data_IF_991550829690
#
_entry.id   IF_991550829690
#
_cell.length_a   1.000
_cell.length_b   1.000
_cell.length_c   1.000
_cell.angle_alpha   90.00
_cell.angle_beta   90.00
_cell.angle_gamma   90.00
#
_symmetry.space_group_name_H-M   'P 1'
#
loop_
_entity.id
_entity.type
_entity.pdbx_description
1 polymer ?
#
# COMPACT_ATOMS: atom_id res chain seq x y z
N UNK A 1 14.88 -24.31 16.37
CA UNK A 1 13.66 -24.57 17.27
C UNK A 1 13.45 -25.71 17.28
N UNK A 2 12.86 -26.38 18.24
CA UNK A 2 12.54 -27.57 18.72
C UNK A 2 10.68 -28.11 18.71
N UNK A 3 10.57 -28.81 18.25
CA UNK A 3 8.93 -29.41 18.24
C UNK A 3 8.36 -29.05 16.95
N UNK A 4 9.07 -28.28 15.91
CA UNK A 4 8.34 -28.35 14.57
C UNK A 4 7.71 -30.18 13.77
N UNK A 5 9.20 -30.20 14.11
CA UNK A 5 8.41 -32.21 13.95
C UNK A 5 7.14 -32.36 14.34
N UNK A 6 7.15 -32.22 16.07
CA UNK A 6 6.16 -33.00 16.15
C UNK A 6 4.90 -32.16 15.56
N UNK A 7 4.64 -31.02 15.70
CA UNK A 7 3.89 -30.16 15.20
C UNK A 7 2.96 -30.63 13.91
N UNK A 8 4.13 -31.01 12.98
CA UNK A 8 3.95 -31.05 11.73
C UNK A 8 3.69 -32.75 11.81
N UNK A 9 3.99 -33.86 12.53
CA UNK A 9 3.18 -34.73 12.39
C UNK A 9 1.81 -34.79 13.07
N UNK A 10 1.24 -34.13 14.12
CA UNK A 10 -0.08 -33.38 14.41
C UNK A 10 -1.20 -32.85 13.31
N UNK A 11 -0.37 -32.19 12.10
CA UNK A 11 -0.88 -31.57 11.43
C UNK A 11 -1.26 -32.36 10.36
N UNK A 12 -0.35 -33.39 9.59
CA UNK A 12 -0.56 -34.57 8.96
C UNK A 12 -1.83 -35.65 9.51
N UNK A 13 -1.71 -35.54 10.67
CA UNK A 13 -3.28 -36.41 11.09
C UNK A 13 -4.43 -35.70 11.10
N UNK A 14 -4.14 -35.13 12.02
CA UNK A 14 -5.32 -33.98 11.56
C UNK A 14 -5.51 -33.63 10.62
N UNK A 15 -5.24 -33.54 9.73
CA UNK A 15 -5.48 -33.52 7.95
C UNK A 15 -6.31 -34.49 7.30
N UNK A 16 -5.66 -34.91 7.60
CA UNK A 16 -6.50 -36.56 7.11
C UNK A 16 -7.13 -36.74 8.09
N UNK A 17 -7.45 -37.09 9.24
CA UNK A 17 -8.13 -37.60 10.10
C UNK A 17 -9.87 -37.09 10.21
N UNK A 18 -9.62 -35.44 10.11
CA UNK A 18 -10.77 -35.08 9.95
C UNK A 18 -11.65 -34.93 11.77
N UNK A 19 -10.92 -35.27 12.55
CA UNK A 19 -11.53 -36.01 13.90
C UNK A 19 -11.85 -37.66 13.24
N UNK A 20 -12.23 -38.08 12.67
CA UNK A 20 -12.08 -39.29 12.61
C UNK A 20 -11.17 -40.46 13.06
N UNK A 21 -11.24 -41.14 14.31
CA UNK A 21 -10.58 -42.09 14.81
C UNK A 21 -9.81 -43.10 14.31
N UNK A 22 -11.00 -43.86 13.43
CA UNK A 22 -9.76 -44.87 12.69
C UNK A 22 -8.98 -44.27 11.58
N UNK A 23 -8.96 -43.35 10.61
CA UNK A 23 -8.47 -42.55 9.92
C UNK A 23 -7.07 -42.25 10.12
N UNK A 24 -7.33 -41.77 11.88
CA UNK A 24 -6.16 -41.37 12.91
C UNK A 24 -5.34 -42.25 12.90
N UNK A 25 -5.91 -43.55 13.56
CA UNK A 25 -4.84 -44.82 13.31
C UNK A 25 -4.01 -45.65 12.27
N UNK A 26 -4.63 -45.16 10.90
CA UNK A 26 -4.54 -45.25 9.89
C UNK A 26 -3.62 -44.55 9.39
N UNK A 27 -3.56 -43.09 9.62
CA UNK A 27 -2.74 -42.59 8.93
C UNK A 27 -1.29 -42.31 10.13
N UNK A 28 -1.33 -42.56 11.55
CA UNK A 28 0.01 -42.99 12.43
C UNK A 28 0.76 -44.42 11.83
N UNK A 29 0.01 -45.34 11.74
CA UNK A 29 0.11 -46.71 11.18
C UNK A 29 0.92 -46.27 9.53
N UNK A 30 0.47 -45.63 8.65
CA UNK A 30 1.65 -44.99 7.58
C UNK A 30 2.53 -44.39 7.54
N UNK A 31 2.29 -43.62 9.10
CA UNK A 31 3.17 -42.89 9.19
C UNK A 31 4.88 -43.62 9.64
N UNK A 32 4.45 -44.78 10.45
CA UNK A 32 5.22 -45.79 11.29
C UNK A 32 5.84 -46.44 9.92
N UNK A 33 4.81 -46.93 9.16
CA UNK A 33 5.20 -48.20 7.35
C UNK A 33 6.21 -47.14 6.78
N UNK A 34 5.97 -45.89 6.88
CA UNK A 34 7.25 -45.05 5.97
C UNK A 34 8.16 -44.72 6.85
N UNK A 35 8.70 -45.71 7.85
CA UNK A 35 9.56 -45.64 8.66
C UNK A 35 9.95 -43.90 9.41
N UNK A 36 8.77 -43.36 9.86
CA UNK A 36 8.80 -42.18 10.96
C UNK A 36 7.83 -42.70 11.83
N UNK A 37 8.20 -42.79 12.79
CA UNK A 37 7.48 -42.97 14.30
C UNK A 37 7.12 -42.14 15.09
N UNK A 38 5.72 -41.28 15.23
CA UNK A 38 5.34 -40.15 15.87
C UNK A 38 5.65 -40.01 17.31
N UNK A 39 5.65 -41.56 17.72
CA UNK A 39 5.86 -41.18 19.17
C UNK A 39 7.24 -40.92 20.06
N UNK A 40 8.30 -41.07 18.92
CA UNK A 40 9.72 -40.35 19.27
C UNK A 40 9.94 -39.23 19.13
N UNK A 41 8.78 -38.37 18.78
CA UNK A 41 8.65 -36.96 18.46
C UNK A 41 7.57 -36.72 19.72
N UNK A 42 8.32 -35.51 20.47
CA UNK A 42 7.72 -34.24 21.60
C UNK A 42 7.76 -33.25 21.28
N UNK A 43 6.66 -32.48 21.70
CA UNK A 43 7.19 -30.87 21.89
C UNK A 43 8.70 -30.20 21.91
N UNK A 44 9.87 -30.92 22.58
CA UNK A 44 11.23 -30.70 22.89
C UNK A 44 12.17 -31.19 21.78
N UNK A 45 11.53 -32.09 21.07
CA UNK A 45 12.12 -32.73 20.40
C UNK A 45 13.11 -32.03 18.60
N UNK A 46 14.89 -32.16 18.81
CA UNK A 46 15.12 -31.23 18.07
C UNK A 46 14.44 -31.48 16.58
N UNK A 47 14.73 -30.55 15.71
CA UNK A 47 13.99 -30.09 14.58
C UNK A 47 15.50 -30.47 13.33
N UNK A 48 15.30 -31.89 12.82
CA UNK A 48 16.58 -32.42 11.89
C UNK A 48 15.39 -32.50 10.62
N UNK A 49 16.22 -31.67 9.77
CA UNK A 49 16.12 -30.70 8.35
C UNK A 49 16.06 -32.24 7.53
N UNK A 50 16.53 -33.20 7.71
CA UNK A 50 16.32 -34.79 6.99
C UNK A 50 14.88 -35.15 7.18
N UNK A 51 14.52 -35.04 8.51
CA UNK A 51 12.88 -35.70 8.84
C UNK A 51 12.23 -34.33 8.88
N UNK A 52 12.18 -33.01 8.66
CA UNK A 52 10.98 -32.44 8.06
C UNK A 52 10.87 -32.81 6.63
N UNK A 53 12.37 -32.92 5.69
CA UNK A 53 11.70 -33.36 4.27
C UNK A 53 11.59 -34.13 4.34
N UNK A 54 11.51 -35.65 5.01
CA UNK A 54 10.90 -36.79 4.81
C UNK A 54 9.15 -36.46 5.18
N UNK A 55 8.77 -35.89 5.90
CA UNK A 55 7.79 -35.28 6.79
C UNK A 55 6.84 -34.72 5.71
N UNK A 56 7.60 -33.31 4.38
CA UNK A 56 6.68 -32.98 3.08
C UNK A 56 6.58 -33.93 2.61
N UNK A 57 7.85 -34.99 2.42
CA UNK A 57 7.28 -36.30 0.86
C UNK A 57 6.56 -36.51 1.43
N UNK A 58 6.03 -37.24 2.41
CA UNK A 58 5.08 -38.14 3.27
C UNK A 58 3.73 -37.20 3.12
N UNK A 59 3.61 -36.22 3.43
CA UNK A 59 2.99 -35.17 3.35
C UNK A 59 2.37 -35.30 1.93
N UNK A 60 2.62 -35.07 1.06
CA UNK A 60 2.21 -34.47 -0.43
C UNK A 60 2.20 -36.14 -0.70
N UNK A 61 2.30 -37.26 -0.80
CA UNK A 61 1.90 -38.91 -0.64
C UNK A 61 0.66 -39.30 0.18
N UNK A 62 0.48 -38.41 1.18
CA UNK A 62 -1.32 -38.75 1.49
C UNK A 62 -2.25 -37.83 1.37
N UNK A 63 -1.73 -36.32 0.12
CA UNK A 63 -2.57 -35.75 -0.32
C UNK A 63 -2.94 -34.70 1.16
N UNK A 64 -2.16 -34.53 1.83
CA UNK A 64 -1.95 -33.17 2.86
C UNK A 64 -1.41 -32.03 2.53
N UNK A 65 -2.75 -31.59 1.35
CA UNK A 65 -2.37 -29.88 1.00
C UNK A 65 -1.63 -28.88 2.15
N UNK A 66 -2.36 -28.98 3.12
CA UNK A 66 -1.69 -27.96 3.94
C UNK A 66 -0.33 -27.81 4.90
N UNK A 67 -0.01 -28.78 4.72
CA UNK A 67 1.74 -29.10 4.72
C UNK A 67 2.58 -28.47 4.10
N UNK A 68 2.32 -28.43 2.41
CA UNK A 68 3.27 -27.05 1.64
C UNK A 68 3.22 -25.58 2.27
N UNK A 69 2.18 -25.59 2.96
CA UNK A 69 1.84 -23.80 2.77
C UNK A 69 2.55 -23.91 4.52
N UNK A 70 3.86 -23.92 4.58
CA UNK A 70 4.58 -23.08 5.33
C UNK A 70 5.14 -21.71 4.86
N UNK A 71 4.25 -21.51 3.34
CA UNK A 71 4.38 -20.32 2.59
C UNK A 71 3.67 -19.39 3.34
N UNK A 72 4.33 -18.27 3.69
CA UNK A 72 3.64 -16.74 3.81
C UNK A 72 2.82 -16.18 3.33
N UNK A 73 1.67 -15.80 3.73
CA UNK A 73 0.58 -15.50 3.06
C UNK A 73 0.58 -13.93 2.38
N UNK A 74 1.59 -13.09 2.98
CA UNK A 74 2.01 -12.33 2.53
C UNK A 74 3.62 -12.36 2.39
N UNK A 75 4.03 -11.76 1.36
CA UNK A 75 5.45 -11.84 1.16
C UNK A 75 6.33 -10.62 0.57
N UNK A 76 6.96 -9.77 1.07
CA UNK A 76 7.79 -8.36 0.46
C UNK A 76 8.90 -8.94 0.40
N UNK A 77 9.65 -8.65 -1.08
CA UNK A 77 10.78 -8.64 -1.55
C UNK A 77 11.42 -7.35 -1.97
N UNK A 78 12.58 -7.45 -2.58
CA UNK A 78 13.32 -6.33 -3.33
C UNK A 78 13.95 -6.69 -3.87
N UNK A 79 14.40 -5.92 -5.32
CA UNK A 79 15.62 -5.76 -5.86
C UNK A 79 16.37 -4.72 -6.34
N UNK A 80 17.57 -4.60 -5.88
CA UNK A 80 18.33 -3.65 -6.45
C UNK A 80 19.51 -3.95 -7.31
N UNK A 81 19.09 -5.04 -8.38
CA UNK A 81 19.58 -5.25 -9.74
C UNK A 81 19.78 -4.20 -10.63
N UNK A 82 20.30 -3.71 -11.61
CA UNK A 82 20.34 -2.58 -12.52
C UNK A 82 19.46 -3.22 -13.63
N UNK A 83 19.33 -4.57 -14.44
CA UNK A 83 18.84 -4.40 -15.13
C UNK A 83 17.15 -5.94 -14.85
N UNK A 84 15.94 -4.94 -15.92
CA UNK A 84 15.00 -5.40 -15.87
C UNK A 84 14.73 -7.08 -15.68
N UNK A 85 15.60 -7.93 -16.36
CA UNK A 85 15.65 -9.65 -16.59
C UNK A 85 16.35 -9.94 -15.24
N UNK A 86 17.43 -9.38 -14.52
CA UNK A 86 18.13 -9.71 -13.26
C UNK A 86 17.44 -9.45 -11.90
N UNK A 87 16.62 -8.11 -12.18
CA UNK A 87 15.55 -7.83 -11.46
C UNK A 87 14.02 -9.03 -11.07
N UNK A 88 13.77 -9.45 -12.31
CA UNK A 88 12.89 -10.30 -12.21
C UNK A 88 13.19 -11.53 -11.70
N UNK A 89 14.20 -12.17 -11.79
CA UNK A 89 15.27 -13.18 -11.57
C UNK A 89 15.08 -13.56 -10.64
N UNK A 90 16.08 -11.84 -9.83
CA UNK A 90 16.34 -11.76 -8.42
C UNK A 90 14.66 -11.98 -7.55
N UNK A 91 13.61 -11.04 -7.58
CA UNK A 91 12.09 -11.21 -6.90
C UNK A 91 11.58 -12.85 -7.09
N UNK A 92 11.97 -13.17 -8.26
CA UNK A 92 10.97 -14.76 -8.26
C UNK A 92 12.29 -15.58 -7.70
N UNK A 93 13.34 -15.87 -7.34
CA UNK A 93 14.13 -16.46 -6.65
C UNK A 93 14.17 -16.17 -5.24
N UNK A 94 13.47 -14.81 -4.80
CA UNK A 94 13.09 -14.37 -3.11
C UNK A 94 11.73 -15.12 -2.68
N UNK A 95 10.92 -14.83 -3.76
CA UNK A 95 9.57 -15.01 -4.06
C UNK A 95 9.36 -16.72 -3.49
N UNK A 96 10.07 -17.52 -4.43
CA UNK A 96 9.83 -19.01 -4.06
C UNK A 96 8.78 -19.40 -5.16
N UNK A 97 8.34 -20.62 -4.35
CA UNK A 97 6.79 -21.27 -4.91
C UNK A 97 6.09 -20.88 -4.22
N UNK A 98 5.98 -19.31 -3.85
CA UNK A 98 4.57 -18.90 -3.49
C UNK A 98 3.89 -18.51 -4.10
N UNK A 99 2.61 -19.34 -3.84
CA UNK A 99 1.07 -19.68 -4.56
C UNK A 99 0.36 -18.27 -4.35
N UNK A 100 0.78 -17.41 -5.03
CA UNK A 100 0.87 -15.38 -4.87
C UNK A 100 -1.22 -15.37 -5.82
N UNK A 101 -2.02 -15.03 -5.61
CA UNK A 101 -3.05 -14.33 -6.01
C UNK A 101 -2.78 -13.10 -6.99
N UNK A 102 -2.03 -12.03 -5.78
CA UNK A 102 -1.62 -10.70 -6.90
C UNK A 102 -0.26 -10.58 -6.34
N UNK A 103 0.45 -10.29 -7.63
CA UNK A 103 2.17 -9.57 -7.00
C UNK A 103 1.46 -8.25 -7.54
N UNK A 104 2.08 -7.15 -6.31
CA UNK A 104 1.79 -5.50 -6.41
C UNK A 104 3.51 -5.33 -6.26
N UNK A 105 3.97 -4.61 -7.28
CA UNK A 105 5.14 -3.78 -7.51
C UNK A 105 5.89 -2.11 -7.65
N UNK A 106 6.36 -1.92 -7.07
CA UNK A 106 6.69 -0.55 -7.26
C UNK A 106 7.79 -0.15 -7.56
N UNK A 107 8.45 0.48 -8.53
CA UNK A 107 9.60 0.54 -9.57
C UNK A 107 10.21 1.49 -9.56
N UNK A 108 11.35 1.86 -9.83
CA UNK A 108 12.51 3.36 -9.58
C UNK A 108 11.61 3.76 -11.47
N UNK A 109 11.47 4.74 -11.15
CA UNK A 109 10.99 5.10 -12.66
C UNK A 109 12.85 5.38 -13.70
N UNK A 110 13.79 5.08 -13.20
CA UNK A 110 15.22 4.93 -14.24
C UNK A 110 14.90 3.35 -14.57
N UNK A 111 13.94 2.40 -14.56
CA UNK A 111 13.92 1.27 -15.11
C UNK A 111 12.90 1.31 -16.43
N UNK A 112 13.07 0.64 -17.58
CA UNK A 112 11.90 0.41 -18.17
C UNK A 112 10.77 -0.13 -17.94
N UNK A 113 9.70 0.58 -17.63
CA UNK A 113 8.59 -0.14 -17.00
C UNK A 113 7.58 -0.96 -17.80
N UNK A 114 7.75 -0.31 -18.64
CA UNK A 114 7.02 -1.45 -20.05
C UNK A 114 7.86 -2.92 -20.07
N UNK A 115 8.88 -3.20 -20.63
CA UNK A 115 9.94 -4.03 -20.03
C UNK A 115 9.63 -4.60 -18.68
N UNK A 116 9.60 -3.65 -17.97
CA UNK A 116 9.64 -4.81 -16.29
C UNK A 116 8.43 -5.23 -16.37
N UNK A 117 7.13 -4.66 -16.33
CA UNK A 117 5.60 -5.32 -16.18
C UNK A 117 5.58 -5.94 -17.03
N UNK A 118 5.86 -6.40 -18.31
CA UNK A 118 6.38 -7.63 -19.40
C UNK A 118 6.73 -8.76 -18.58
N UNK A 119 8.31 -8.70 -17.90
CA UNK A 119 8.87 -9.44 -17.69
C UNK A 119 8.28 -10.28 -16.14
N UNK A 120 7.76 -9.37 -15.76
CA UNK A 120 7.16 -9.71 -14.03
C UNK A 120 5.79 -10.81 -14.38
N UNK A 121 4.77 -10.11 -15.47
CA UNK A 121 3.88 -10.98 -15.57
C UNK A 121 4.33 -12.37 -16.76
N UNK A 122 5.19 -12.19 -17.21
CA UNK A 122 5.50 -13.52 -17.90
C UNK A 122 6.32 -14.66 -16.93
N UNK A 123 6.74 -14.29 -15.71
CA UNK A 123 7.65 -14.77 -14.61
C UNK A 123 6.33 -15.16 -13.43
N UNK A 124 5.10 -14.83 -13.28
CA UNK A 124 4.18 -14.76 -13.08
C UNK A 124 2.80 -15.26 -13.54
N UNK A 125 2.85 -15.78 -14.61
CA UNK A 125 1.62 -16.04 -15.29
C UNK A 125 0.01 -16.04 -14.86
N UNK A 126 0.02 -17.07 -13.77
CA UNK A 126 -1.01 -16.99 -12.68
C UNK A 126 -1.31 -16.62 -11.71
N UNK A 127 -1.02 -14.88 -12.02
CA UNK A 127 -1.29 -13.98 -10.74
C UNK A 127 -1.49 -12.48 -11.66
N UNK A 128 -2.68 -11.87 -10.70
CA UNK A 128 -2.36 -9.94 -11.22
C UNK A 128 -1.12 -9.57 -11.04
N UNK A 129 -0.56 -9.12 -12.08
CA UNK A 129 1.03 -8.43 -11.60
C UNK A 129 0.38 -6.60 -11.95
N UNK A 130 0.32 -5.82 -10.73
CA UNK A 130 0.13 -4.33 -10.91
C UNK A 130 1.08 -3.45 -10.36
N UNK A 131 1.42 -2.41 -10.48
CA UNK A 131 2.40 -1.46 -9.88
C UNK A 131 2.37 -0.54 -10.65
N UNK A 132 3.56 0.80 -9.96
CA UNK A 132 3.95 2.01 -10.95
C UNK A 132 5.37 2.18 -10.59
N UNK A 133 5.50 3.31 -11.27
CA UNK A 133 6.65 4.26 -11.25
C UNK A 133 6.53 4.95 -10.50
N UNK A 134 8.14 5.39 -9.01
CA UNK A 134 8.01 5.49 -8.26
C UNK A 134 9.15 6.89 -7.96
N UNK A 135 9.08 7.58 -6.79
CA UNK A 135 10.33 8.96 -6.49
C UNK A 135 10.91 8.27 -4.74
N UNK A 136 10.91 6.55 -5.30
CA UNK A 136 11.40 5.98 -3.88
C UNK A 136 10.86 5.18 -3.50
N UNK A 137 11.62 3.99 -3.27
CA UNK A 137 10.81 2.45 -2.33
C UNK A 137 11.28 2.18 -1.25
N UNK A 138 10.10 1.82 -0.49
CA UNK A 138 10.02 1.42 0.79
C UNK A 138 10.10 -0.39 0.84
N UNK A 139 10.75 -0.56 1.62
CA UNK A 139 10.46 -2.43 2.16
C UNK A 139 10.57 -2.53 3.26
N UNK A 140 10.11 -3.43 4.32
CA UNK A 140 10.52 -4.02 5.27
C UNK A 140 11.94 -3.67 5.83
N UNK A 141 11.84 -2.61 7.01
CA UNK A 141 13.25 -1.59 7.41
C UNK A 141 13.99 -0.95 7.08
N UNK A 142 13.33 -0.26 5.33
CA UNK A 142 14.26 0.19 4.96
C UNK A 142 13.52 1.21 3.60
N UNK A 143 14.09 2.12 3.58
CA UNK A 143 13.80 3.41 2.47
C UNK A 143 14.98 2.84 1.63
N UNK A 144 14.35 2.79 0.19
CA UNK A 144 15.40 2.57 -0.75
C UNK A 144 15.27 3.67 -2.07
N UNK A 145 16.46 3.68 -2.85
CA UNK A 145 16.10 4.13 -3.90
C UNK A 145 16.78 3.44 -5.13
N UNK A 146 16.45 4.38 -6.65
CA UNK A 146 16.71 2.88 -7.95
C UNK A 146 16.53 1.59 -7.54
N UNK A 147 15.22 0.87 -6.80
CA UNK A 147 15.23 -0.36 -6.79
C UNK A 147 14.05 -0.75 -7.16
N UNK A 148 13.22 -1.71 -6.82
CA UNK A 148 11.87 -2.30 -7.21
C UNK A 148 12.00 -3.23 -5.63
N UNK A 149 11.10 -2.73 -5.40
CA UNK A 149 9.72 -3.57 -4.04
C UNK A 149 8.93 -4.35 -4.97
N UNK A 150 8.45 -5.43 -4.42
CA UNK A 150 6.98 -6.60 -4.69
C UNK A 150 7.00 -7.24 -3.75
N UNK A 151 5.15 -7.38 -3.62
CA UNK A 151 4.25 -8.22 -2.27
C UNK A 151 3.45 -9.05 -3.30
N UNK A 152 4.05 -10.41 -2.76
CA UNK A 152 2.89 -11.43 -3.12
C UNK A 152 2.25 -11.45 -2.24
N UNK A 153 0.97 -11.70 -2.68
CA UNK A 153 -0.47 -12.10 -1.35
C UNK A 153 -1.02 -13.40 -2.16
N UNK A 154 -1.05 -14.26 -1.55
CA UNK A 154 -2.05 -15.20 -1.42
C UNK A 154 -3.74 -15.77 -1.69
N UNK A 155 -3.84 -16.42 -2.09
CA UNK A 155 -5.62 -16.97 -1.36
C UNK A 155 -6.19 -16.63 -0.22
N UNK A 156 -5.29 -17.03 0.31
CA UNK A 156 -5.71 -16.84 2.40
C UNK A 156 -6.04 -15.35 3.31
N UNK A 157 -5.97 -14.65 2.20
CA UNK A 157 -5.57 -12.95 2.23
C UNK A 157 -6.44 -12.75 1.57
N UNK A 158 -6.54 -12.88 0.26
CA UNK A 158 -7.24 -12.06 -0.96
C UNK A 158 -7.87 -13.36 -1.78
N UNK A 159 -9.15 -13.65 -1.72
CA UNK A 159 -10.17 -14.58 -2.06
C UNK A 159 -9.92 -14.34 -3.78
N UNK A 160 -10.27 -12.86 -3.88
CA UNK A 160 -10.39 -12.82 -4.98
C UNK A 160 -9.92 -11.35 -5.63
N UNK A 161 -9.64 -11.26 -7.04
CA UNK A 161 -9.22 -9.57 -7.48
C UNK A 161 -9.04 -9.30 -8.59
N UNK A 162 -9.37 -8.20 -9.16
CA UNK A 162 -10.42 -7.52 -10.58
C UNK A 162 -9.09 -6.63 -10.56
N UNK A 163 -8.75 -6.30 -11.95
CA UNK A 163 -7.82 -5.13 -12.61
C UNK A 163 -8.18 -4.53 -13.79
N UNK A 164 -8.82 -2.72 -13.32
CA UNK A 164 -8.96 -2.50 -14.83
C UNK A 164 -7.98 -1.17 -14.79
N UNK A 165 -7.87 -0.57 -15.62
CA UNK A 165 -7.39 0.49 -16.59
C UNK A 165 -8.11 1.35 -17.01
N UNK A 166 -7.69 2.69 -16.49
CA UNK A 166 -8.02 4.30 -17.68
C UNK A 166 -7.64 4.52 -18.21
N UNK A 167 -7.64 4.61 -19.25
CA UNK A 167 -6.60 5.13 -20.33
C UNK A 167 -6.96 6.15 -20.45
N UNK A 168 -6.07 7.15 -21.31
CA UNK A 168 -6.81 8.53 -21.81
C UNK A 168 -7.38 9.61 -21.22
N UNK A 169 -7.01 9.64 -19.68
CA UNK A 169 -7.69 9.88 -18.62
C UNK A 169 -7.63 12.09 -19.35
N UNK A 170 -6.74 12.13 -19.99
CA UNK A 170 -6.71 13.46 -20.45
C UNK A 170 -7.69 13.86 -21.22
N UNK A 171 -7.88 13.01 -22.41
CA UNK A 171 -8.88 13.44 -23.38
C UNK A 171 -10.46 13.35 -22.84
N UNK A 172 -11.17 12.21 -21.97
CA UNK A 172 -12.04 12.01 -21.61
C UNK A 172 -11.92 10.81 -20.00
N UNK A 173 -11.37 11.44 -19.01
CA UNK A 173 -11.45 10.87 -17.77
C UNK A 173 -13.15 9.93 -17.06
N UNK A 174 -13.39 9.07 -17.48
CA UNK A 174 -14.59 8.36 -16.93
C UNK A 174 -13.95 6.73 -16.17
N UNK A 175 -14.67 7.05 -15.08
CA UNK A 175 -14.60 5.35 -14.47
C UNK A 175 -15.82 4.33 -14.33
N UNK A 176 -16.90 4.62 -15.58
CA UNK A 176 -18.05 4.09 -15.75
C UNK A 176 -17.80 2.27 -16.70
N UNK A 177 -16.69 2.71 -17.04
CA UNK A 177 -16.62 1.04 -17.91
C UNK A 177 -16.12 -0.02 -16.95
N UNK A 178 -14.75 1.06 -16.38
CA UNK A 178 -14.20 -0.25 -15.32
C UNK A 178 -15.46 -0.66 -14.20
N UNK A 179 -15.92 0.57 -13.32
CA UNK A 179 -16.82 0.16 -12.50
C UNK A 179 -18.20 -0.90 -13.17
N UNK A 180 -18.74 -0.83 -13.97
CA UNK A 180 -19.65 -1.64 -14.55
C UNK A 180 -19.20 -3.47 -14.97
N UNK A 181 -17.52 -2.95 -15.42
CA UNK A 181 -16.48 -3.96 -15.21
C UNK A 181 -16.40 -4.68 -13.52
N UNK A 182 -16.41 -4.48 -12.64
CA UNK A 182 -16.16 -4.49 -11.23
C UNK A 182 -17.78 -5.26 -10.79
N UNK A 183 -18.61 -4.47 -11.16
CA UNK A 183 -19.89 -5.00 -11.04
C UNK A 183 -20.34 -6.31 -11.38
N UNK A 184 -19.97 -6.57 -12.57
CA UNK A 184 -20.95 -7.53 -13.57
C UNK A 184 -19.58 -9.30 -13.31
N UNK A 185 -17.91 -8.63 -12.89
CA UNK A 185 -17.24 -9.62 -12.15
C UNK A 185 -17.48 -10.42 -10.83
N UNK A 186 -18.10 -9.36 -10.21
CA UNK A 186 -18.02 -10.07 -8.52
C UNK A 186 -20.03 -9.99 -8.52
N UNK A 187 -20.65 -9.96 -9.08
CA UNK A 187 -21.96 -10.13 -9.51
C UNK A 187 -22.71 -9.54 -8.61
N UNK A 188 -22.29 -8.41 -7.75
CA UNK A 188 -22.83 -7.56 -6.80
C UNK A 188 -22.68 -6.11 -7.08
N UNK A 189 -23.36 -5.56 -7.00
CA UNK A 189 -23.58 -3.62 -7.05
C UNK A 189 -22.46 -2.75 -5.89
N UNK A 190 -21.31 -2.18 -6.32
CA UNK A 190 -20.65 -1.61 -6.11
C UNK A 190 -21.44 -0.29 -5.23
N UNK A 191 -22.54 0.16 -4.74
CA UNK A 191 -23.25 0.79 -4.21
C UNK A 191 -23.46 -0.27 -2.12
N UNK A 192 -24.22 -1.59 -2.72
CA UNK A 192 -23.97 -2.54 -1.31
C UNK A 192 -23.22 -3.28 -1.08
N UNK A 193 -21.95 -3.69 -1.59
CA UNK A 193 -20.50 -4.39 -1.91
C UNK A 193 -20.11 -4.09 -0.13
N UNK A 194 -20.14 -4.92 0.60
CA UNK A 194 -19.90 -5.46 1.77
C UNK A 194 -18.42 -4.62 1.87
N UNK A 195 -18.03 -3.22 2.59
CA UNK A 195 -16.99 -2.82 2.51
C UNK A 195 -16.16 -3.06 3.20
N UNK A 196 -16.47 -3.99 4.37
CA UNK A 196 -15.32 -5.30 5.30
C UNK A 196 -14.63 -5.67 4.68
N UNK A 197 -15.12 -6.56 3.64
CA UNK A 197 -14.48 -7.35 2.71
C UNK A 197 -13.95 -7.11 1.13
N UNK A 198 -14.44 -5.80 0.84
CA UNK A 198 -13.63 -5.47 -0.19
C UNK A 198 -13.24 -4.27 -0.11
N UNK A 199 -11.88 -3.97 -0.78
CA UNK A 199 -10.82 -2.94 -0.77
C UNK A 199 -10.06 -2.50 -2.00
N UNK A 200 -10.62 -1.23 -2.27
CA UNK A 200 -9.77 -1.02 -3.47
C UNK A 200 -8.46 -0.51 -3.46
N UNK A 201 -7.82 -0.65 -4.28
CA UNK A 201 -6.60 0.21 -4.50
C UNK A 201 -6.13 0.75 -5.95
N UNK A 202 -6.16 2.39 -5.61
CA UNK A 202 -5.91 3.18 -6.70
C UNK A 202 -4.05 3.58 -6.95
N UNK A 203 -4.26 3.42 -8.48
CA UNK A 203 -2.89 4.03 -8.64
C UNK A 203 -3.18 5.27 -9.79
N UNK A 204 -2.28 6.15 -10.09
CA UNK A 204 -2.45 7.24 -11.08
C UNK A 204 -1.17 7.71 -11.33
N UNK A 205 -1.19 7.98 -13.07
CA UNK A 205 -0.13 8.86 -13.38
C UNK A 205 0.05 10.04 -12.76
N UNK A 206 1.15 10.36 -12.34
CA UNK A 206 1.01 11.57 -11.00
C UNK A 206 1.40 12.76 -11.53
N UNK A 207 1.60 12.76 -12.88
CA UNK A 207 1.46 13.75 -13.78
C UNK A 207 0.47 14.39 -14.80
N UNK A 208 -0.71 14.10 -14.53
CA UNK A 208 -2.07 13.85 -15.19
C UNK A 208 -2.95 15.16 -14.31
N UNK A 209 -2.69 15.11 -13.24
CA UNK A 209 -3.75 16.14 -12.38
C UNK A 209 -4.87 15.71 -12.46
N UNK A 210 -5.17 14.74 -12.61
CA UNK A 210 -6.38 13.81 -12.26
C UNK A 210 -6.65 13.29 -11.32
N UNK A 211 -5.87 13.26 -10.50
CA UNK A 211 -6.22 12.54 -9.06
C UNK A 211 -7.34 13.34 -8.03
N UNK A 212 -7.75 14.25 -7.77
CA UNK A 212 -8.90 14.68 -7.30
C UNK A 212 -10.10 14.32 -7.94
N UNK A 213 -10.27 14.49 -9.28
CA UNK A 213 -11.51 14.16 -10.08
C UNK A 213 -12.06 12.16 -9.91
N UNK A 214 -10.76 11.67 -10.01
CA UNK A 214 -10.88 10.37 -9.79
C UNK A 214 -11.26 10.00 -8.35
N UNK A 215 -10.67 10.51 -7.75
CA UNK A 215 -11.19 10.25 -5.85
C UNK A 215 -12.93 10.32 -6.07
N UNK A 216 -13.17 11.70 -6.67
CA UNK A 216 -14.39 12.36 -6.58
C UNK A 216 -15.59 11.32 -7.51
N UNK A 217 -15.24 10.37 -8.32
CA UNK A 217 -16.00 9.64 -9.29
C UNK A 217 -15.86 8.37 -8.68
N UNK A 218 -14.98 8.14 -7.70
CA UNK A 218 -14.98 6.87 -6.95
C UNK A 218 -16.26 7.35 -5.78
N UNK A 219 -16.18 8.21 -5.22
CA UNK A 219 -16.75 8.32 -4.00
C UNK A 219 -18.23 8.55 -4.11
N UNK A 220 -18.32 9.23 -5.54
CA UNK A 220 -20.06 9.35 -5.87
C UNK A 220 -20.49 8.00 -6.26
N UNK A 221 -19.55 6.98 -6.71
CA UNK A 221 -20.04 5.75 -7.28
C UNK A 221 -20.31 4.17 -6.74
N UNK A 222 -19.23 4.39 -5.06
CA UNK A 222 -19.31 3.17 -4.42
C UNK A 222 -19.11 3.16 -2.68
N UNK A 223 -19.34 2.39 -2.15
CA UNK A 223 -19.31 2.57 -0.64
C UNK A 223 -17.84 1.70 -0.19
N UNK A 224 -16.90 1.25 -1.26
CA UNK A 224 -15.77 0.77 -0.87
C UNK A 224 -14.96 1.64 -0.94
N UNK A 225 -13.80 1.76 0.01
CA UNK A 225 -12.72 2.38 0.13
C UNK A 225 -11.45 2.20 -0.45
N UNK A 226 -10.97 3.40 -1.53
CA UNK A 226 -9.99 3.09 -2.28
C UNK A 226 -8.94 3.56 -1.34
N UNK A 227 -7.77 3.38 -1.38
CA UNK A 227 -6.61 3.78 -0.87
C UNK A 227 -5.28 3.35 -1.97
N UNK A 228 -4.24 4.35 -2.13
CA UNK A 228 -3.55 4.78 -3.10
C UNK A 228 -2.50 6.00 -3.38
N UNK A 229 -1.83 5.85 -4.31
CA UNK A 229 -0.98 7.12 -4.62
C UNK A 229 -0.80 7.26 -6.30
N UNK A 230 -0.35 8.27 -5.99
CA UNK A 230 0.53 8.74 -7.55
C UNK A 230 1.85 8.17 -7.69
N UNK A 231 1.89 7.84 -8.85
CA UNK A 231 3.49 7.02 -9.46
C UNK A 231 4.09 8.54 -9.79
N UNK A 232 5.30 8.89 -9.41
CA UNK A 232 6.43 9.24 -9.38
C UNK A 232 7.48 9.38 -10.55
N UNK A 233 8.55 10.07 -10.69
CA UNK A 233 9.52 9.60 -11.60
C UNK A 233 10.72 10.54 -10.79
N UNK A 234 10.98 10.45 -10.00
CA UNK A 234 12.37 11.08 -8.87
C UNK A 234 12.21 12.52 -8.91
N UNK A 235 11.18 12.82 -8.46
CA UNK A 235 11.47 14.68 -8.80
C UNK A 235 11.46 15.57 -10.13
N UNK A 236 10.98 14.64 -11.53
CA UNK A 236 11.12 14.95 -12.75
C UNK A 236 10.31 15.70 -13.36
N UNK A 237 9.00 15.51 -12.19
CA UNK A 237 7.59 15.50 -12.90
C UNK A 237 7.19 16.00 -14.57
N UNK A 238 7.60 14.75 -15.52
CA UNK A 238 7.79 14.81 -16.77
C UNK A 238 6.89 13.66 -16.78
N UNK A 239 6.86 12.50 -16.55
CA UNK A 239 6.43 11.33 -17.24
C UNK A 239 6.13 10.16 -15.99
N UNK A 240 5.28 9.68 -15.56
CA UNK A 240 5.38 8.68 -14.84
C UNK A 240 3.94 7.84 -15.28
N UNK A 241 4.25 6.10 -14.87
CA UNK A 241 3.52 5.09 -15.24
C UNK A 241 2.74 4.23 -14.35
N UNK A 242 1.76 4.02 -14.37
CA UNK A 242 0.64 2.71 -13.89
C UNK A 242 1.04 1.60 -14.66
N UNK A 243 1.20 0.15 -14.10
CA UNK A 243 1.29 -1.16 -14.61
C UNK A 243 -0.19 -2.12 -14.67
N UNK A 244 -0.08 -2.61 -15.79
CA UNK A 244 -1.17 -3.72 -14.65
C UNK A 244 -0.73 -4.45 -16.75
N UNK A 245 -1.36 -5.97 -16.45
CA UNK A 245 -1.77 -6.60 -17.77
C UNK A 245 -0.56 -6.88 -18.34
N UNK A 246 0.77 -6.84 -17.92
CA UNK A 246 2.13 -6.93 -18.54
C UNK A 246 2.74 -5.73 -19.35
N UNK A 247 1.95 -4.63 -18.46
CA UNK A 247 2.05 -3.31 -19.62
C UNK A 247 2.05 -2.00 -19.00
N UNK A 248 3.39 -1.04 -19.12
CA UNK A 248 3.03 0.22 -18.20
C UNK A 248 2.45 1.34 -19.38
N UNK A 249 1.62 2.30 -18.81
CA UNK A 249 0.79 2.89 -19.45
C UNK A 249 1.41 4.78 -18.94
N UNK A 250 1.02 5.74 -19.66
CA UNK A 250 0.80 7.06 -18.62
C UNK A 250 -0.44 7.61 -19.51
N UNK A 251 -0.87 8.67 -18.94
CA UNK A 251 -1.92 9.43 -18.95
C UNK A 251 -3.49 8.38 -18.50
N UNK A 252 -3.08 7.11 -17.29
CA UNK A 252 -4.02 6.09 -17.23
C UNK A 252 -3.57 6.59 -15.46
N UNK A 253 -5.13 5.66 -15.10
CA UNK A 253 -4.88 5.10 -13.78
C UNK A 253 -5.20 3.27 -14.05
N UNK A 254 -4.62 2.95 -12.42
CA UNK A 254 -5.14 1.81 -12.25
C UNK A 254 -6.07 1.42 -11.08
N UNK A 255 -7.04 0.82 -11.41
CA UNK A 255 -8.13 0.38 -10.23
C UNK A 255 -8.03 -1.07 -9.84
N UNK A 256 -7.60 -1.44 -8.70
CA UNK A 256 -8.17 -2.94 -7.96
C UNK A 256 -8.91 -2.88 -7.36
N UNK A 257 -9.69 -3.82 -7.40
CA UNK A 257 -10.56 -4.51 -6.64
C UNK A 257 -10.31 -5.18 -6.17
N UNK A 258 -10.29 -5.50 -4.59
CA UNK A 258 -10.13 -6.86 -4.02
C UNK A 258 -10.92 -7.61 -2.87
N UNK A 259 -11.12 -8.90 -3.16
CA UNK A 259 -12.00 -9.39 -2.25
C UNK A 259 -11.14 -9.67 -1.03
N UNK A 260 -11.16 -9.21 0.06
CA UNK A 260 -10.37 -10.27 1.67
C UNK A 260 -11.36 -11.54 1.73
N UNK A 261 -10.43 -12.60 2.08
CA UNK A 261 -11.11 -14.10 2.16
C UNK A 261 -12.20 -13.77 3.49
N UNK A 262 -12.65 -14.75 3.98
CA UNK A 262 -13.59 -14.66 5.08
C UNK A 262 -12.63 -15.35 6.48
N UNK A 263 -11.29 -15.76 6.24
CA UNK A 263 -10.40 -15.70 7.35
C UNK A 263 -9.67 -14.94 7.22
N UNK A 264 -9.46 -13.70 7.04
CA UNK A 264 -8.96 -12.42 6.28
C UNK A 264 -9.65 -11.08 6.81
N UNK A 265 -8.82 -10.25 7.76
CA UNK A 265 -9.34 -8.54 7.73
C UNK A 265 -8.32 -8.02 7.33
N UNK A 266 -9.03 -6.86 6.47
CA UNK A 266 -8.38 -5.36 6.61
C UNK A 266 -8.07 -4.48 7.35
N UNK A 267 -7.58 -3.35 7.21
CA UNK A 267 -7.74 -1.75 8.05
C UNK A 267 -7.08 -1.08 7.24
N UNK A 268 -7.04 0.66 7.29
CA UNK A 268 -6.64 1.45 6.78
C UNK A 268 -6.15 2.28 7.66
N UNK A 269 -4.76 3.00 7.63
CA UNK A 269 -3.72 3.58 8.32
C UNK A 269 -3.54 4.89 7.82
N UNK A 270 -4.01 5.98 8.72
CA UNK A 270 -3.51 7.38 7.72
C UNK A 270 -2.69 8.01 8.61
N UNK A 271 -1.53 8.50 8.57
CA UNK A 271 -0.72 9.20 9.55
C UNK A 271 -0.46 10.34 8.66
N UNK A 272 -0.46 11.45 9.79
CA UNK A 272 0.41 13.20 9.02
C UNK A 272 0.98 13.32 10.63
N UNK A 273 2.35 14.44 10.23
CA UNK A 273 2.93 14.55 11.19
C UNK A 273 2.79 16.49 11.62
N UNK A 274 1.56 16.47 11.69
CA UNK A 274 1.20 17.87 11.75
C UNK A 274 0.43 18.09 13.23
N UNK A 275 0.01 19.45 13.49
CA UNK A 275 -1.00 19.84 14.79
C UNK A 275 -1.51 21.03 14.21
N UNK A 276 -2.48 21.40 14.59
CA UNK A 276 -3.35 22.45 13.80
C UNK A 276 -3.19 23.68 14.96
N UNK A 277 -3.26 24.93 14.28
CA UNK A 277 -2.33 25.92 15.03
C UNK A 277 -4.02 26.75 14.87
N UNK A 278 -3.87 28.19 15.91
CA UNK A 278 -4.84 28.89 15.80
C UNK A 278 -5.38 29.60 14.70
N UNK A 279 -4.34 30.08 13.85
CA UNK A 279 -5.05 30.81 12.96
C UNK A 279 -5.86 30.43 11.51
N UNK A 280 -6.44 30.94 11.25
CA UNK A 280 -7.52 30.13 10.10
C UNK A 280 -7.85 30.94 8.89
N UNK A 281 -7.65 30.40 7.81
CA UNK A 281 -7.81 30.99 6.43
C UNK A 281 -9.23 30.81 5.99
N UNK A 282 -9.80 31.60 5.15
CA UNK A 282 -11.11 31.45 4.14
C UNK A 282 -10.58 31.75 3.19
N UNK A 283 -10.57 31.01 1.98
CA UNK A 283 -10.49 31.10 1.28
C UNK A 283 -11.32 31.54 0.31
N UNK A 284 -11.30 32.95 -0.26
CA UNK A 284 -12.27 33.93 -0.74
C UNK A 284 -12.39 34.11 -1.94
N UNK A 285 -11.20 33.75 -2.88
CA UNK A 285 -11.67 33.42 -3.80
C UNK A 285 -10.05 32.82 -4.82
N UNK A 286 -10.37 31.49 -5.44
CA UNK A 286 -9.44 30.81 -5.73
C UNK A 286 -10.15 30.49 -7.51
N UNK A 287 -8.54 29.61 -8.16
CA UNK A 287 -9.07 28.96 -9.62
C UNK A 287 -8.97 27.67 -9.06
N UNK A 288 -9.86 26.58 -9.53
CA UNK A 288 -9.96 25.50 -8.95
C UNK A 288 -9.11 25.13 -10.19
N UNK A 289 -9.47 24.95 -11.00
CA UNK A 289 -8.73 23.92 -12.44
C UNK A 289 -7.23 24.11 -12.39
N UNK A 290 -6.35 25.61 -11.95
CA UNK A 290 -5.39 25.90 -11.63
C UNK A 290 -4.68 25.45 -10.49
N UNK A 291 -5.82 25.07 -9.17
CA UNK A 291 -5.25 24.67 -8.21
C UNK A 291 -4.27 26.16 -7.31
N UNK A 292 -5.08 27.44 -7.71
CA UNK A 292 -4.97 28.49 -7.39
C UNK A 292 -5.11 29.63 -5.86
N UNK A 293 -5.04 29.17 -5.18
CA UNK A 293 -5.43 30.43 -3.97
C UNK A 293 -5.05 31.89 -4.66
N UNK A 294 -6.14 32.80 -4.73
CA UNK A 294 -5.86 34.08 -4.66
C UNK A 294 -6.34 34.68 -3.58
N UNK A 295 -7.02 34.58 -3.08
CA UNK A 295 -7.30 35.81 -1.48
C UNK A 295 -7.51 34.24 -0.63
N UNK A 296 -7.14 34.43 0.29
CA UNK A 296 -7.10 33.84 1.75
C UNK A 296 -7.71 35.69 2.93
N UNK A 297 -8.78 35.19 3.86
CA UNK A 297 -9.64 36.52 4.53
C UNK A 297 -9.52 37.65 3.73
N UNK A 298 -9.76 37.31 2.53
CA UNK A 298 -10.05 39.28 1.43
C UNK A 298 -8.70 39.48 1.49
N UNK A 299 -7.56 39.28 1.65
CA UNK A 299 -6.08 39.31 1.48
C UNK A 299 -5.51 38.59 0.43
N UNK A 300 -4.80 39.19 -0.48
CA UNK A 300 -4.20 37.83 -1.20
C UNK A 300 -3.32 37.19 -0.27
N UNK A 301 -3.13 35.66 -0.94
CA UNK A 301 -3.03 34.74 -0.52
C UNK A 301 -1.90 34.24 0.49
N UNK A 302 -0.88 35.01 -0.08
CA UNK A 302 0.44 34.93 0.01
C UNK A 302 1.05 35.71 1.23
N UNK A 303 0.46 36.99 1.43
CA UNK A 303 0.46 38.13 2.37
C UNK A 303 0.07 37.70 3.37
N UNK A 304 -1.42 37.12 3.51
CA UNK A 304 -1.92 36.71 4.77
C UNK A 304 -1.12 35.37 5.30
N UNK A 305 -0.63 34.74 4.50
CA UNK A 305 0.30 33.46 5.02
C UNK A 305 1.45 34.02 5.58
N UNK A 306 2.00 34.90 4.99
CA UNK A 306 3.26 35.42 5.28
C UNK A 306 3.25 36.12 6.39
N UNK A 307 1.80 37.19 6.90
CA UNK A 307 1.50 37.55 8.48
C UNK A 307 1.14 36.48 9.50
N UNK A 308 0.60 35.09 9.24
CA UNK A 308 0.19 34.29 9.91
C UNK A 308 1.57 32.85 10.06
N UNK A 309 2.23 33.09 9.28
CA UNK A 309 3.84 32.28 9.98
C UNK A 309 4.99 33.07 10.24
N UNK A 310 4.25 34.51 10.32
CA UNK A 310 5.80 35.85 10.43
C UNK A 310 6.78 35.83 10.10
N UNK A 311 6.82 35.51 8.56
CA UNK A 311 7.92 36.26 7.61
C UNK A 311 8.09 37.62 7.63
N UNK A 312 9.44 37.49 7.18
CA UNK A 312 9.83 39.14 7.34
C UNK A 312 9.63 39.18 5.32
N UNK A 313 9.27 38.35 4.53
CA UNK A 313 8.99 39.13 3.42
C UNK A 313 7.92 37.95 2.46
N UNK A 314 7.75 38.05 1.22
CA UNK A 314 6.83 37.06 0.73
C UNK A 314 7.78 36.09 0.37
N UNK A 315 9.24 36.20 0.28
CA UNK A 315 9.97 35.12 -0.66
C UNK A 315 10.51 34.74 0.53
N UNK A 316 10.44 34.83 1.82
CA UNK A 316 10.59 34.52 3.44
C UNK A 316 9.75 33.24 3.15
N UNK A 317 8.52 33.43 3.02
CA UNK A 317 7.31 33.11 3.70
C UNK A 317 7.34 31.28 2.74
N UNK A 318 7.64 31.83 1.69
CA UNK A 318 8.15 30.06 1.14
C UNK A 318 8.80 28.99 1.74
N UNK A 319 9.46 29.61 2.61
CA UNK A 319 10.70 28.20 3.59
C UNK A 319 9.97 27.51 4.16
N UNK A 320 8.40 28.12 4.75
CA UNK A 320 7.68 27.61 5.43
C UNK A 320 6.56 26.43 5.13
N UNK A 321 6.29 26.68 3.92
CA UNK A 321 5.32 25.59 2.90
C UNK A 321 5.47 24.24 3.52
N UNK A 322 6.18 23.63 3.49
CA UNK A 322 6.73 22.39 4.33
C UNK A 322 6.97 22.34 5.98
N UNK A 323 6.73 23.16 6.22
CA UNK A 323 7.02 22.72 8.02
C UNK A 323 5.63 23.39 8.57
N UNK A 324 4.63 24.49 7.85
CA UNK A 324 3.59 25.01 7.88
C UNK A 324 2.44 24.92 6.93
N UNK A 325 2.21 24.50 6.67
CA UNK A 325 1.06 23.99 5.46
C UNK A 325 -0.34 24.58 5.74
N UNK A 326 -1.18 24.89 5.02
CA UNK A 326 -2.36 24.77 5.59
C UNK A 326 -3.27 23.44 5.32
N UNK A 327 -4.48 23.15 6.45
CA UNK A 327 -5.11 21.70 6.54
C UNK A 327 -6.48 21.59 6.78
N UNK A 328 -7.42 21.23 5.93
CA UNK A 328 -8.70 21.52 6.53
C UNK A 328 -8.66 20.22 7.77
N UNK A 329 -9.73 20.83 8.68
CA UNK A 329 -10.20 19.59 9.84
C UNK A 329 -11.55 19.23 9.29
N UNK A 330 -11.58 18.08 9.48
CA UNK A 330 -12.97 17.56 9.44
C UNK A 330 -13.49 16.77 10.90
N UNK A 331 -14.88 17.04 11.25
CA UNK A 331 -14.86 16.40 12.52
C UNK A 331 -13.77 16.48 13.70
N UNK A 332 -13.76 15.91 14.65
CA UNK A 332 -12.93 16.51 16.03
C UNK A 332 -11.55 16.23 15.76
N UNK A 333 -11.07 15.17 15.06
CA UNK A 333 -10.02 14.69 15.10
C UNK A 333 -9.00 13.97 13.60
N UNK A 334 -10.15 14.37 12.00
CA UNK A 334 -9.78 14.17 11.06
C UNK A 334 -8.98 15.50 10.32
N UNK A 335 -7.59 15.11 9.87
CA UNK A 335 -7.24 16.07 8.80
C UNK A 335 -6.57 16.04 7.77
N UNK A 336 -7.01 17.01 6.47
CA UNK A 336 -6.66 16.89 5.46
C UNK A 336 -5.22 18.05 4.80
N UNK A 337 -4.02 17.79 4.95
CA UNK A 337 -3.00 18.43 4.78
C UNK A 337 -3.35 19.20 3.10
N UNK A 338 -3.13 20.52 2.90
CA UNK A 338 -2.93 21.26 1.58
C UNK A 338 -1.65 22.00 1.37
N UNK A 339 -1.00 21.43 0.73
CA UNK A 339 0.53 21.76 0.80
C UNK A 339 0.84 22.77 -0.02
N UNK A 340 0.86 24.01 0.30
CA UNK A 340 1.31 25.01 -0.45
C UNK A 340 2.51 24.22 -1.60
N UNK A 341 2.56 24.99 -2.60
CA UNK A 341 3.30 24.37 -3.76
C UNK A 341 4.62 25.70 -4.47
N UNK A 342 3.94 26.79 -4.68
CA UNK A 342 4.60 27.86 -5.09
C UNK A 342 4.15 29.37 -5.12
N UNK A 343 4.72 30.24 -5.42
CA UNK A 343 3.63 31.73 -5.45
C UNK A 343 4.06 32.19 -6.70
N UNK A 344 2.46 32.33 -6.96
CA UNK A 344 2.34 33.40 -8.56
C UNK A 344 1.89 34.54 -8.23
N UNK A 345 3.04 35.46 -8.49
CA UNK A 345 2.85 37.27 -8.30
C UNK A 345 2.00 36.90 -6.35
N UNK A 346 0.70 37.36 -6.09
CA UNK A 346 0.66 37.26 -4.65
C UNK A 346 -0.65 36.25 -4.34
N UNK A 347 -0.89 35.07 -5.48
CA UNK A 347 -1.69 34.13 -5.11
C UNK A 347 -0.75 32.75 -5.06
N UNK A 348 -1.40 31.70 -4.48
CA UNK A 348 -0.60 30.69 -4.08
C UNK A 348 -0.75 29.62 -4.67
N UNK A 349 -0.17 28.37 -5.53
CA UNK A 349 -0.24 27.29 -6.12
C UNK A 349 -0.53 26.39 -4.74
N UNK A 350 -0.94 25.54 -4.99
CA UNK A 350 -1.21 24.06 -4.23
C UNK A 350 -1.41 22.81 -4.85
N UNK A 351 -0.71 21.82 -3.93
CA UNK A 351 -0.73 20.86 -4.64
C UNK A 351 -1.95 19.88 -4.73
N UNK A 352 -3.34 20.47 -4.16
CA UNK A 352 -4.52 19.70 -4.01
C UNK A 352 -5.70 21.00 -3.89
N UNK A 353 -6.44 20.93 -4.35
CA UNK A 353 -7.78 21.85 -4.15
C UNK A 353 -8.15 22.69 -2.69
N UNK A 354 -8.28 23.41 -2.91
CA UNK A 354 -8.84 24.65 -1.99
C UNK A 354 -10.19 25.43 -2.48
N UNK A 355 -11.22 24.81 -2.52
CA UNK A 355 -12.70 25.19 -3.13
C UNK A 355 -12.56 26.74 -1.47
N UNK A 356 -13.66 27.79 -3.06
CA UNK A 356 -14.46 29.21 -2.40
C UNK A 356 -14.86 28.75 -1.18
N UNK A 357 -14.30 29.52 -0.12
CA UNK A 357 -15.27 29.30 0.87
C UNK A 357 -14.86 28.12 2.08
N UNK A 358 -14.00 27.57 1.66
CA UNK A 358 -13.70 26.19 2.89
C UNK A 358 -12.80 27.17 3.33
N UNK A 359 -12.58 26.46 4.92
CA UNK A 359 -11.55 27.42 5.99
C UNK A 359 -11.02 26.29 5.97
N UNK A 360 -9.45 26.34 6.42
CA UNK A 360 -8.07 25.88 6.63
C UNK A 360 -7.52 26.23 7.66
N UNK A 361 -6.55 25.79 8.47
CA UNK A 361 -5.89 26.24 9.30
C UNK A 361 -4.41 25.95 9.25
N UNK A 362 -3.65 27.31 10.00
CA UNK A 362 -2.36 27.13 9.79
C UNK A 362 -1.90 26.06 10.58
N UNK A 363 -1.28 24.97 9.85
CA UNK A 363 -0.33 23.55 10.64
C UNK A 363 0.67 24.23 11.28
N UNK A 364 1.75 22.84 11.99
CA UNK A 364 2.49 23.11 12.56
C UNK A 364 3.32 21.39 12.43
N UNK A 365 4.55 21.36 11.80
CA UNK A 365 4.90 19.85 11.73
C UNK A 365 5.13 19.36 13.25
N UNK A 366 5.18 18.07 13.16
CA UNK A 366 5.81 16.86 14.21
C UNK A 366 6.52 15.97 13.86
N UNK A 367 6.99 15.24 14.79
CA UNK A 367 8.13 14.05 14.66
C UNK A 367 7.28 13.17 13.79
N UNK A 368 7.88 13.34 12.64
CA UNK A 368 7.41 12.12 11.86
C UNK A 368 7.38 10.73 11.91
N UNK A 369 8.62 10.49 12.79
CA UNK A 369 8.62 9.03 12.72
C UNK A 369 7.59 8.50 14.52
N UNK A 370 8.03 9.43 15.30
CA UNK A 370 6.96 8.91 16.53
C UNK A 370 5.58 9.01 16.03
N UNK A 371 5.20 9.77 15.35
CA UNK A 371 3.64 10.12 14.81
C UNK A 371 3.06 8.90 14.01
N UNK A 372 4.16 8.45 12.86
CA UNK A 372 4.01 7.08 12.38
C UNK A 372 3.98 5.97 12.64
N UNK A 373 4.92 6.06 13.78
CA UNK A 373 5.25 4.56 15.14
C UNK A 373 3.72 4.83 15.88
N UNK A 374 3.38 5.82 16.51
CA UNK A 374 2.17 5.83 16.84
C UNK A 374 0.78 5.09 16.45
N UNK A 375 0.84 5.72 14.96
CA UNK A 375 -0.32 5.22 14.15
C UNK A 375 -0.36 3.80 13.98
N UNK A 376 0.88 2.97 13.99
CA UNK A 376 0.95 1.10 13.36
C UNK A 376 0.91 0.73 15.11
N UNK A 377 1.33 1.34 15.94
CA UNK A 377 1.25 0.70 17.04
C UNK A 377 -0.18 0.69 17.73
N UNK A 378 -0.85 1.59 17.69
CA UNK A 378 -2.01 2.18 17.45
C UNK A 378 -3.07 1.38 16.91
N UNK A 379 -2.38 1.17 15.22
CA UNK A 379 -3.74 0.38 14.69
C UNK A 379 -3.00 -1.10 15.17
N UNK A 380 -2.06 -1.90 15.96
CA UNK A 380 -1.45 -2.94 16.09
C UNK A 380 -2.86 -3.41 17.02
N UNK A 381 -2.16 -2.31 17.97
CA UNK A 381 -3.42 -3.00 19.35
C UNK A 381 -4.67 -2.80 18.91
N UNK A 382 -5.51 -2.38 18.27
CA UNK A 382 -6.59 -2.35 17.59
C UNK A 382 -6.99 -3.42 16.90
N UNK A 383 -6.28 -3.54 15.45
CA UNK A 383 -6.77 -4.67 15.07
C UNK A 383 -5.68 -5.75 15.67
N UNK A 384 -4.96 -6.11 16.39
CA UNK A 384 -4.71 -7.60 17.07
C UNK A 384 -3.04 -7.46 16.57
N UNK A 385 -3.23 -7.66 14.72
CA UNK A 385 -1.68 -7.78 14.56
C UNK A 385 -1.87 -7.39 13.10
N UNK A 386 -0.62 -6.75 12.20
CA UNK A 386 -0.78 -6.88 10.60
C UNK A 386 0.60 -7.89 10.50
N UNK A 387 -0.45 -8.70 9.72
CA UNK A 387 0.66 -9.64 8.40
C UNK A 387 1.20 -9.21 7.50
N UNK A 388 0.54 -8.09 6.84
CA UNK A 388 1.04 -7.19 5.81
C UNK A 388 0.64 -6.17 5.81
N UNK A 389 1.57 -5.52 4.71
CA UNK A 389 1.46 -3.68 4.64
C UNK A 389 1.85 -3.01 3.54
N UNK A 390 0.83 -2.29 3.07
CA UNK A 390 1.45 -1.74 1.91
C UNK A 390 1.53 0.07 1.86
N UNK A 391 2.40 0.70 2.01
CA UNK A 391 2.58 1.84 2.46
C UNK A 391 2.28 3.15 1.16
N UNK A 392 1.56 3.85 1.39
CA UNK A 392 1.64 4.90 -0.09
C UNK A 392 2.27 6.25 0.64
N UNK A 393 3.43 6.64 0.62
CA UNK A 393 4.07 7.95 1.49
C UNK A 393 3.91 8.99 0.48
N UNK A 394 3.33 10.17 0.81
CA UNK A 394 4.49 11.29 0.40
C UNK A 394 5.54 11.91 -0.08
N UNK A 395 5.69 11.56 -1.00
CA UNK A 395 7.24 12.41 -1.61
C UNK A 395 7.79 13.65 -0.70
N UNK A 396 6.94 14.49 -0.15
CA UNK A 396 7.22 15.74 0.81
C UNK A 396 7.81 15.15 2.07
N UNK A 397 6.99 13.94 2.49
CA UNK A 397 7.21 13.35 3.42
C UNK A 397 8.44 12.52 3.69
N UNK A 398 8.74 11.76 2.35
CA UNK A 398 10.71 11.35 2.04
C UNK A 398 11.47 12.71 2.30
N UNK A 399 11.12 13.73 1.63
CA UNK A 399 12.27 14.56 1.93
C UNK A 399 12.59 15.26 2.92
N UNK A 400 11.24 15.22 3.69
CA UNK A 400 11.33 15.73 5.11
C UNK A 400 12.16 14.59 5.74
N UNK A 401 12.09 13.36 5.66
CA UNK A 401 13.28 12.32 6.10
C UNK A 401 14.63 12.51 5.76
N UNK A 402 15.14 12.72 4.64
CA UNK A 402 15.78 12.86 4.18
C UNK A 402 16.76 13.80 4.53
N UNK A 403 15.78 15.25 4.87
CA UNK A 403 16.34 16.52 5.76
C UNK A 403 16.80 16.29 6.61
N UNK A 404 16.11 15.75 7.32
CA UNK A 404 16.43 15.46 9.36
C UNK A 404 17.26 13.98 9.22
N UNK A 405 17.91 13.27 8.21
CA UNK A 405 18.52 12.14 8.70
C UNK A 405 17.85 11.18 9.22
N UNK A 406 16.60 10.87 8.96
CA UNK A 406 15.56 9.88 9.78
C UNK A 406 14.85 8.45 8.59
N UNK A 407 15.32 8.69 8.01
CA UNK A 407 15.31 7.39 6.99
C UNK A 407 15.07 6.05 7.56
N UNK A 408 16.25 5.93 7.69
CA UNK A 408 16.75 4.46 8.91
C UNK A 408 15.50 4.53 9.88
N UNK A 409 15.48 5.49 11.02
CA UNK A 409 14.73 5.25 11.76
C UNK A 409 12.91 5.09 11.42
N UNK A 410 12.66 5.66 10.13
CA UNK A 410 11.37 5.93 9.81
C UNK A 410 11.03 3.83 8.81
N UNK A 411 12.29 3.64 8.26
CA UNK A 411 12.00 2.14 8.05
C UNK A 411 12.00 1.40 8.75
N UNK A 412 12.64 1.29 10.00
CA UNK A 412 12.88 0.99 11.51
C UNK A 412 11.44 0.46 11.93
N UNK A 413 10.86 1.27 11.54
CA UNK A 413 9.03 1.19 12.13
C UNK A 413 8.16 -0.22 11.85
N UNK A 414 8.92 -0.67 10.47
CA UNK A 414 8.31 -1.48 9.31
C UNK A 414 8.94 -3.02 9.51
N UNK A 415 9.94 -3.33 10.33
CA UNK A 415 10.90 -4.58 10.33
C UNK A 415 10.55 -5.72 10.37
N UNK A 416 9.35 -5.73 11.85
CA UNK A 416 8.91 -6.65 11.96
C UNK A 416 7.61 -6.94 11.41
N UNK A 417 6.78 -6.29 9.51
CA UNK A 417 6.12 -6.38 9.34
C UNK A 417 6.28 -6.20 7.95
N UNK A 418 5.94 -7.50 7.45
CA UNK A 418 6.04 -7.32 5.80
C UNK A 418 5.62 -6.20 4.97
N UNK A 419 6.33 -5.49 4.90
CA UNK A 419 6.19 -4.07 3.68
C UNK A 419 6.72 -4.11 2.61
N UNK A 420 5.59 -3.32 1.50
CA UNK A 420 6.20 -2.63 0.78
C UNK A 420 5.60 -1.09 0.56
N UNK A 421 6.15 -0.33 -0.21
CA UNK A 421 5.65 1.05 -0.21
C UNK A 421 6.49 1.79 -1.50
N UNK A 422 6.37 3.32 -1.26
CA UNK A 422 6.73 4.04 -2.36
C UNK A 422 6.32 5.47 -2.13
N UNK A 423 7.03 6.47 -2.36
CA UNK A 423 7.15 7.51 -2.14
C UNK A 423 6.22 8.40 -3.23
N UNK A 424 5.31 8.98 -2.94
CA UNK A 424 4.04 9.22 -4.28
C UNK A 424 4.21 10.66 -4.56
N UNK A 425 3.79 11.05 -5.47
CA UNK A 425 3.27 12.51 -6.07
C UNK A 425 2.16 12.75 -5.23
N UNK A 426 1.42 12.39 -4.40
CA UNK A 426 -0.11 12.36 -3.56
C UNK A 426 -0.88 11.27 -3.23
N UNK A 427 -1.20 11.00 -2.24
CA UNK A 427 -1.78 10.19 -1.54
C UNK A 427 -3.18 10.10 -1.88
N UNK A 428 -4.09 8.81 -1.92
CA UNK A 428 -5.36 8.97 -2.43
C UNK A 428 -6.25 8.18 -1.24
N UNK A 429 -7.33 9.04 -0.43
CA UNK A 429 -7.64 8.24 0.85
C UNK A 429 -9.10 9.48 0.93
N UNK A 430 -10.26 8.65 0.45
CA UNK A 430 -11.33 9.53 0.69
C UNK A 430 -11.20 10.81 -0.51
N UNK A 431 -10.47 11.32 -0.82
CA UNK A 431 -9.67 12.42 -2.10
C UNK A 431 -8.49 12.22 -1.92
N UNK A 432 -8.07 13.32 -2.65
CA UNK A 432 -6.21 13.48 -2.93
C UNK A 432 -6.16 14.50 -1.74
N UNK A 433 -4.38 13.73 -1.17
CA UNK A 433 -4.03 14.51 0.42
C UNK A 433 -2.87 14.53 0.13
N UNK A 434 -1.99 15.30 0.74
CA UNK A 434 -0.38 15.56 0.58
C UNK A 434 -0.10 15.40 1.71
N UNK A 435 1.31 15.04 2.16
CA UNK A 435 2.03 15.22 2.96
C UNK A 435 1.70 14.27 4.37
N UNK A 436 1.33 13.57 3.82
CA UNK A 436 0.28 12.30 4.59
C UNK A 436 1.03 10.97 3.81
N UNK A 437 1.06 9.68 4.84
CA UNK A 437 0.98 8.58 4.52
C UNK A 437 -0.06 7.90 4.92
N UNK A 438 -0.87 6.64 3.68
CA UNK A 438 -2.03 6.23 3.96
C UNK A 438 -1.03 4.36 3.44
N UNK A 439 -2.13 3.82 4.59
CA UNK A 439 -1.39 2.29 4.52
C UNK A 439 -2.30 1.67 4.65
N UNK A 440 -2.62 0.28 3.61
CA UNK A 440 -3.22 -0.68 3.59
C UNK A 440 -2.68 -1.59 4.60
N UNK A 441 -2.84 -2.65 5.24
CA UNK A 441 -3.04 -3.21 6.46
C UNK A 441 -4.14 -4.76 6.23
N UNK A 442 -2.83 -5.86 6.60
CA UNK A 442 -3.92 -7.20 6.25
C UNK A 442 -3.18 -8.03 7.62
N UNK A 443 -4.78 -8.66 7.79
CA UNK A 443 -4.26 -9.75 8.77
C UNK A 443 -4.98 -10.98 8.61
N UNK A 444 -4.27 -12.28 8.88
CA UNK A 444 -5.39 -13.44 9.23
C UNK A 444 -6.13 -13.44 9.89
N UNK A 445 -7.27 -13.62 10.57
CA UNK A 445 -8.24 -13.87 11.57
C UNK A 445 -7.70 -15.44 12.10
N UNK A 446 -7.00 -15.27 13.53
CA UNK A 446 -6.76 -16.63 14.14
C UNK A 446 -8.33 -18.19 14.14
N UNK A 447 -8.04 -18.94 13.48
CA UNK A 447 -9.03 -19.83 13.24
C UNK A 447 -9.04 -20.06 15.10
N UNK A 448 -10.36 -19.78 15.37
CA UNK A 448 -11.21 -19.97 16.91
C UNK A 448 -12.00 -21.56 16.92
#
# INVERSE_FOLDING_TARGET
MAGKIREMINQIIQERSKGNPAIREMTISKLILKGLNPNKFDSHSADDPEIVRKLLKIAKQLNVRKMEDNDMNIKSVFSTKSLEKEIVLDIKSQLNHCNAKILIFFASSNFDQDKLSNLLQEAFVDCIVVGCSTAGEIVSGELLKNSVVAMAINSNIISDAKVEVIEHMKENLSLEAAFTSFEKYFNESLYTMDATKFVGIVLIDGVSRKEEKIMDLIGNRTNVFFVGGSAGDDFKYFETHVCANGKAYADSAVLIMLKINDNAEFSIIKTQSFKALDHTFTANNVNEETREVIEFNNKPAILEYAEAVGAASIEDATKYFKTNPVGLLVGDNDMFIRSPQQIKGTSMLFYCNILKGMEVRLMQCTNIVEDTRNAVENKIKEFGRIDGLINFNCVERTLELERNDLEKQYGEIFSDIPTIGFSTYGEEFIGHINQTATMLVFKLKANI
#
